data_IF_075913622514
#
_entry.id   IF_075913622514
#
_cell.length_a   1.000
_cell.length_b   1.000
_cell.length_c   1.000
_cell.angle_alpha   90.00
_cell.angle_beta   90.00
_cell.angle_gamma   90.00
#
_symmetry.space_group_name_H-M   'P 1'
#
loop_
_entity.id
_entity.type
_entity.pdbx_description
1 polymer ?
#
# COMPACT_ATOMS: atom_id res chain seq x y z
N UNK A 1 -3.56 17.74 -3.87
CA UNK A 1 -3.43 16.38 -4.78
C UNK A 1 -4.96 15.36 -4.46
N UNK A 2 -5.71 14.93 -5.17
CA UNK A 2 -6.77 13.95 -4.80
C UNK A 2 -6.46 12.53 -4.66
N UNK A 3 -6.94 12.10 -3.94
CA UNK A 3 -6.19 10.61 -3.54
C UNK A 3 -7.38 9.48 -4.13
N UNK A 4 -7.64 8.77 -4.87
CA UNK A 4 -8.41 7.73 -4.84
C UNK A 4 -8.03 6.49 -4.59
N UNK A 5 -8.55 6.23 -2.90
CA UNK A 5 -8.60 5.20 -1.76
C UNK A 5 -9.39 4.17 -1.68
N UNK A 6 -8.62 3.12 -2.44
CA UNK A 6 -9.21 1.43 -2.43
C UNK A 6 -8.71 0.82 -1.00
N UNK A 7 -9.93 -0.07 -0.40
CA UNK A 7 -10.16 -0.42 1.02
C UNK A 7 -10.00 -1.88 0.75
N UNK A 8 -9.58 -3.06 0.88
CA UNK A 8 -9.94 -4.67 0.93
C UNK A 8 -10.61 -4.60 1.84
N UNK A 9 -11.62 -5.14 1.35
CA UNK A 9 -12.58 -5.84 2.32
C UNK A 9 -12.07 -7.10 3.23
N UNK A 10 -11.00 -7.34 3.66
CA UNK A 10 -10.84 -8.63 4.36
C UNK A 10 -10.70 -8.09 5.79
N UNK A 11 -11.20 -8.70 6.78
CA UNK A 11 -12.22 -7.87 7.47
C UNK A 11 -10.92 -8.23 9.11
N UNK A 12 -10.24 -9.07 8.82
CA UNK A 12 -9.34 -9.34 9.78
C UNK A 12 -7.94 -8.57 9.81
N UNK A 13 -7.54 -8.40 8.72
CA UNK A 13 -6.58 -7.02 8.25
C UNK A 13 -7.36 -5.69 8.51
N UNK A 14 -8.40 -5.29 8.02
CA UNK A 14 -9.24 -4.54 8.53
C UNK A 14 -9.03 -4.09 9.78
N UNK A 15 -9.41 -4.79 10.67
CA UNK A 15 -9.72 -4.53 11.96
C UNK A 15 -8.54 -4.33 12.55
N UNK A 16 -7.44 -4.80 12.21
CA UNK A 16 -5.58 -4.30 12.74
C UNK A 16 -5.48 -3.02 12.34
N UNK A 17 -6.01 -2.60 11.04
CA UNK A 17 -4.97 -1.30 10.45
C UNK A 17 -6.61 -0.03 10.22
N UNK A 18 -7.33 -0.20 11.26
CA UNK A 18 -8.43 0.66 11.02
C UNK A 18 -7.83 2.03 11.52
N UNK A 19 -6.99 2.38 12.59
CA UNK A 19 -6.89 3.31 12.75
C UNK A 19 -6.07 4.34 11.63
N UNK A 20 -5.06 3.72 11.24
CA UNK A 20 -4.23 3.63 10.49
C UNK A 20 -4.99 4.32 8.96
N UNK A 21 -5.98 3.60 8.76
CA UNK A 21 -7.06 4.02 7.52
C UNK A 21 -7.79 5.55 7.85
N UNK A 22 -8.09 5.49 9.23
CA UNK A 22 -8.88 6.61 9.66
C UNK A 22 -7.93 7.76 9.53
N UNK A 23 -6.71 7.75 10.07
CA UNK A 23 -5.53 8.46 9.97
C UNK A 23 -5.27 9.03 8.51
N UNK A 24 -5.33 7.91 7.58
CA UNK A 24 -4.87 8.73 6.26
C UNK A 24 -6.45 9.48 5.34
N UNK A 25 -7.93 8.82 5.83
CA UNK A 25 -8.72 9.13 5.41
C UNK A 25 -8.70 10.83 6.12
N UNK A 26 -8.93 11.48 7.25
CA UNK A 26 -8.42 12.56 7.57
C UNK A 26 -7.46 13.37 7.25
N UNK A 27 -6.09 13.03 6.75
CA UNK A 27 -5.22 13.75 6.05
C UNK A 27 -5.15 13.77 4.61
N UNK A 28 -5.74 13.05 3.82
CA UNK A 28 -5.80 13.29 1.95
C UNK A 28 -7.25 13.83 1.71
N UNK A 29 -6.99 14.32 0.42
CA UNK A 29 -8.22 14.46 0.05
C UNK A 29 -8.69 13.61 -0.86
N UNK A 30 -9.77 13.24 -0.05
CA UNK A 30 -10.05 11.90 -0.93
C UNK A 30 -11.46 12.20 -1.95
N UNK A 31 -11.41 11.34 -2.88
CA UNK A 31 -12.18 11.61 -4.47
C UNK A 31 -12.74 10.16 -3.98
N UNK A 32 -14.13 10.41 -4.84
CA UNK A 32 -14.58 8.91 -4.86
C UNK A 32 -14.74 8.35 -6.25
N UNK A 33 -14.55 9.65 -7.16
CA UNK A 33 -14.26 9.51 -8.26
C UNK A 33 -12.99 9.28 -8.88
N UNK A 34 -12.80 7.76 -9.73
CA UNK A 34 -11.11 7.46 -10.57
C UNK A 34 -10.90 8.55 -11.62
N UNK A 35 -11.61 9.53 -12.09
CA UNK A 35 -11.31 10.34 -13.08
C UNK A 35 -10.89 11.47 -12.47
N UNK A 36 -11.04 11.92 -11.14
CA UNK A 36 -10.96 13.27 -10.59
C UNK A 36 -9.34 12.75 -10.11
N UNK A 37 -9.00 11.55 -10.14
CA UNK A 37 -7.92 11.28 -8.96
C UNK A 37 -6.38 11.56 -9.73
N UNK A 38 -5.46 12.80 -8.87
CA UNK A 38 -4.32 12.55 -9.17
C UNK A 38 -3.74 11.42 -9.12
N UNK A 39 -4.01 10.46 -8.15
CA UNK A 39 -3.31 9.09 -7.57
C UNK A 39 -3.81 8.60 -6.85
N UNK A 40 -3.90 6.96 -6.93
CA UNK A 40 -4.32 5.95 -6.63
C UNK A 40 -3.87 4.93 -5.18
N UNK A 41 -4.22 4.98 -4.48
CA UNK A 41 -3.96 4.37 -3.54
C UNK A 41 -5.06 2.86 -3.08
N UNK A 42 -4.04 2.16 -3.22
CA UNK A 42 -4.65 0.57 -3.11
C UNK A 42 -4.00 -0.20 -1.48
N UNK A 43 -5.13 -0.02 -0.91
CA UNK A 43 -4.91 -0.85 0.28
C UNK A 43 -5.24 -2.38 1.01
N UNK A 44 -4.09 -3.35 1.20
CA UNK A 44 -4.56 -4.86 1.38
C UNK A 44 -3.89 -5.49 -0.30
N UNK A 45 -3.79 -6.68 0.16
CA UNK A 45 -3.59 -7.22 -1.02
C UNK A 45 -4.62 -8.36 -1.60
N UNK A 46 -4.40 -9.55 -2.55
CA UNK A 46 -5.45 -10.71 -2.67
C UNK A 46 -6.93 -10.33 -3.25
N UNK A 47 -7.02 -9.39 -3.82
CA UNK A 47 -8.33 -8.72 -4.75
C UNK A 47 -8.67 -9.09 -5.92
N UNK A 48 -9.32 -9.30 -6.36
CA UNK A 48 -9.52 -8.85 -7.44
C UNK A 48 -9.70 -7.64 -8.27
N UNK A 49 -10.79 -6.67 -7.08
CA UNK A 49 -10.70 -5.43 -7.31
C UNK A 49 -9.61 -4.63 -7.09
N UNK A 50 -8.56 -4.63 -6.79
CA UNK A 50 -7.56 -4.18 -6.12
C UNK A 50 -6.71 -4.52 -7.67
N UNK A 51 -6.43 -5.15 -8.46
CA UNK A 51 -5.89 -5.85 -9.46
C UNK A 51 -6.63 -5.09 -10.81
N UNK A 52 -7.36 -4.87 -10.68
CA UNK A 52 -8.58 -4.33 -11.81
C UNK A 52 -8.44 -2.94 -11.86
N UNK A 53 -8.37 -2.64 -10.82
CA UNK A 53 -8.05 -0.89 -10.22
C UNK A 53 -6.68 -0.56 -10.95
N UNK A 54 -6.08 -1.17 -10.27
CA UNK A 54 -4.10 -1.12 -10.63
C UNK A 54 -4.48 -1.43 -12.41
N UNK A 55 -4.82 -1.74 -12.84
CA UNK A 55 -4.97 -2.10 -14.44
C UNK A 55 -5.67 -0.38 -15.03
N UNK A 56 -6.79 -0.44 -14.05
CA UNK A 56 -7.35 1.05 -15.12
C UNK A 56 -6.68 2.10 -14.42
N UNK A 57 -6.23 2.66 -13.59
CA UNK A 57 -5.05 3.45 -13.12
C UNK A 57 -4.15 3.62 -14.51
N UNK A 58 -3.44 2.21 -14.48
CA UNK A 58 -2.42 2.19 -15.30
C UNK A 58 -2.83 3.12 -17.07
N UNK A 59 -4.14 2.24 -17.41
CA UNK A 59 -4.43 2.54 -18.67
C UNK A 59 -5.09 4.34 -18.81
N UNK A 60 -5.43 4.63 -17.89
CA UNK A 60 -5.87 6.31 -18.04
C UNK A 60 -4.25 7.18 -17.40
N UNK A 61 -3.06 6.68 -17.24
CA UNK A 61 -1.70 7.12 -16.87
C UNK A 61 -1.85 7.77 -15.45
N UNK A 62 -2.77 7.32 -14.31
CA UNK A 62 -3.07 7.78 -13.12
C UNK A 62 -1.97 6.51 -12.54
N UNK A 63 -1.20 7.28 -11.62
CA UNK A 63 -0.11 6.51 -11.01
C UNK A 63 -1.10 6.34 -9.74
N UNK A 64 -0.01 4.68 -9.27
CA UNK A 64 -0.34 4.22 -7.88
C UNK A 64 0.49 3.61 -7.17
N UNK A 65 -0.45 3.38 -5.69
CA UNK A 65 0.83 3.23 -4.55
C UNK A 65 -0.34 2.09 -4.47
N UNK A 66 0.68 0.65 -3.80
CA UNK A 66 -0.03 -0.66 -2.93
C UNK A 66 0.36 -0.42 -1.63
N UNK A 67 -0.05 -0.84 -0.86
CA UNK A 67 0.08 -1.07 0.71
C UNK A 67 -0.67 -2.41 1.17
N UNK A 68 0.39 -3.51 0.84
CA UNK A 68 -0.37 -5.01 0.92
C UNK A 68 -0.91 -4.42 2.80
N UNK A 69 -0.04 -3.95 3.91
CA UNK A 69 -0.80 -4.12 5.36
C UNK A 69 -0.78 -5.47 5.93
N UNK A 70 0.33 -6.29 5.44
CA UNK A 70 0.39 -7.63 6.16
C UNK A 70 0.18 -8.63 5.63
N UNK A 71 -0.57 -8.23 4.44
CA UNK A 71 -1.30 -9.73 3.67
C UNK A 71 -0.10 -10.33 2.78
N UNK A 72 0.55 -9.74 2.52
CA UNK A 72 2.10 -10.08 1.58
C UNK A 72 3.57 -10.48 2.68
N UNK A 73 3.11 -11.04 4.05
CA UNK A 73 3.77 -11.75 4.71
C UNK A 73 4.24 -13.05 4.38
N UNK A 74 5.69 -13.44 4.56
CA UNK A 74 5.84 -14.47 4.56
C UNK A 74 5.03 -15.79 4.84
N UNK A 75 4.27 -15.91 6.34
CA UNK A 75 3.63 -16.55 6.99
C UNK A 75 2.67 -16.79 6.21
N UNK A 76 1.68 -15.43 5.82
CA UNK A 76 0.71 -15.43 4.94
C UNK A 76 0.35 -16.37 3.65
N UNK A 77 1.73 -15.94 3.14
CA UNK A 77 2.33 -16.65 1.57
C UNK A 77 2.28 -18.07 1.47
N UNK A 78 3.03 -19.01 2.63
CA UNK A 78 3.22 -19.90 3.09
C UNK A 78 2.05 -21.00 3.64
N UNK A 79 0.91 -20.28 3.95
CA UNK A 79 -0.27 -20.76 4.84
C UNK A 79 -0.94 -21.89 3.35
N UNK A 80 -0.82 -22.93 3.61
CA UNK A 80 -1.83 -24.33 2.67
C UNK A 80 -3.19 -24.02 2.68
N UNK A 81 -3.71 -23.29 3.60
CA UNK A 81 -4.92 -23.13 3.33
C UNK A 81 -5.71 -21.60 2.36
N UNK A 82 -4.60 -21.00 1.66
CA UNK A 82 -4.58 -20.02 1.16
C UNK A 82 -4.51 -20.94 -0.38
N UNK A 83 -4.94 -21.65 -0.20
CA UNK A 83 -4.85 -21.95 -2.28
C UNK A 83 -5.33 -21.08 -3.30
N UNK A 84 -4.24 -20.27 -3.56
CA UNK A 84 -4.33 -19.15 -4.63
C UNK A 84 -3.46 -19.97 -5.56
N UNK A 85 -4.93 -19.63 -6.85
CA UNK A 85 -4.88 -19.58 -8.16
C UNK A 85 -3.81 -19.28 -8.81
N UNK A 86 -3.14 -20.55 -9.36
CA UNK A 86 -1.87 -19.43 -10.56
C UNK A 86 -2.25 -17.88 -10.78
N UNK A 87 -3.38 -18.03 -11.59
CA UNK A 87 -4.76 -16.39 -12.03
C UNK A 87 -4.27 -15.62 -10.34
N UNK A 88 -4.26 -15.65 -9.70
CA UNK A 88 -4.20 -14.88 -8.26
C UNK A 88 -2.70 -14.66 -8.13
N UNK A 89 -1.98 -15.34 -8.19
CA UNK A 89 -0.24 -15.04 -8.17
C UNK A 89 -0.42 -14.01 -9.12
N UNK A 90 -0.23 -14.75 -10.16
CA UNK A 90 -0.32 -13.82 -11.70
C UNK A 90 -1.01 -12.33 -11.40
N UNK A 91 -2.17 -11.96 -11.74
CA UNK A 91 -3.05 -10.74 -11.21
C UNK A 91 -2.17 -9.83 -9.91
N UNK A 92 -1.55 -10.88 -8.97
CA UNK A 92 -0.81 -9.83 -8.18
C UNK A 92 0.18 -8.79 -8.04
N UNK A 93 0.94 -10.02 -8.89
CA UNK A 93 2.86 -9.96 -9.44
C UNK A 93 2.56 -9.31 -10.27
N UNK A 94 1.88 -8.70 -11.21
CA UNK A 94 1.24 -7.60 -12.14
C UNK A 94 1.13 -6.13 -10.98
N UNK A 95 0.03 -6.51 -10.38
CA UNK A 95 -0.51 -5.20 -9.56
C UNK A 95 1.31 -4.75 -9.15
N UNK A 96 1.53 -5.08 -8.27
CA UNK A 96 2.79 -4.83 -7.53
C UNK A 96 4.48 -4.29 -8.01
N UNK A 97 4.37 -5.28 -9.36
CA UNK A 97 5.58 -5.23 -10.25
C UNK A 97 5.13 -3.66 -11.10
N UNK A 98 4.02 -3.20 -11.30
CA UNK A 98 3.55 -1.97 -12.31
C UNK A 98 2.92 -0.85 -11.31
N UNK A 99 3.17 -0.80 -9.97
CA UNK A 99 3.15 0.13 -8.87
C UNK A 99 4.51 1.14 -8.83
N UNK A 100 3.54 2.20 -8.41
CA UNK A 100 5.01 3.35 -8.67
C UNK A 100 5.47 3.47 -7.58
N UNK A 101 4.91 2.69 -6.43
CA UNK A 101 5.45 2.37 -5.10
C UNK A 101 4.88 1.77 -4.02
N UNK A 102 5.46 0.75 -3.62
CA UNK A 102 5.02 -0.07 -2.53
C UNK A 102 5.32 0.74 -0.92
N UNK A 103 4.32 0.61 -0.23
CA UNK A 103 4.42 0.82 0.97
C UNK A 103 4.33 0.02 1.75
N UNK A 104 5.84 -0.44 2.67
CA UNK A 104 5.59 -1.41 3.83
C UNK A 104 5.56 -1.00 5.22
N UNK A 105 4.33 -1.24 5.64
CA UNK A 105 3.97 -1.08 7.07
C UNK A 105 5.19 -1.61 8.34
N UNK A 106 5.63 -2.44 7.86
CA UNK A 106 7.09 -3.54 9.08
C UNK A 106 8.38 -3.49 8.54
N UNK A 107 9.36 -3.73 8.77
CA UNK A 107 10.52 -3.70 8.35
C UNK A 107 10.42 -5.34 7.67
N UNK A 108 9.71 -6.42 8.69
CA UNK A 108 9.72 -8.08 8.24
C UNK A 108 9.02 -7.86 6.82
N UNK A 109 7.68 -7.32 6.82
CA UNK A 109 7.14 -7.08 5.44
C UNK A 109 8.13 -6.32 4.01
N UNK A 110 8.76 -5.22 4.47
CA UNK A 110 10.01 -4.75 3.66
C UNK A 110 10.75 -5.65 3.02
N UNK A 111 11.37 -6.55 3.70
CA UNK A 111 12.24 -7.69 3.61
C UNK A 111 11.64 -8.36 2.62
N UNK A 112 10.45 -8.89 3.05
CA UNK A 112 9.63 -10.07 1.97
C UNK A 112 9.43 -9.40 0.80
N UNK A 113 9.15 -8.20 1.11
CA UNK A 113 8.94 -7.62 -0.48
C UNK A 113 10.07 -7.59 -1.15
N UNK A 114 10.95 -7.55 -0.51
CA UNK A 114 12.44 -7.28 -1.65
C UNK A 114 13.09 -8.65 -2.07
N UNK A 115 12.71 -9.64 -1.08
CA UNK A 115 13.08 -10.55 -1.70
C UNK A 115 12.03 -11.65 -2.73
N UNK A 116 10.81 -11.08 -3.15
CA UNK A 116 10.28 -11.44 -3.75
C UNK A 116 10.33 -10.52 -5.09
N UNK A 117 11.16 -9.43 -5.65
CA UNK A 117 11.61 -9.19 -6.16
C UNK A 117 10.78 -8.59 -7.06
N UNK A 118 9.68 -8.10 -6.68
CA UNK A 118 8.26 -7.50 -8.03
C UNK A 118 8.21 -6.13 -8.19
N UNK A 119 9.05 -5.46 -7.47
CA UNK A 119 9.39 -4.03 -7.49
C UNK A 119 10.50 -3.72 -6.59
N UNK A 120 11.44 -2.85 -7.31
CA UNK A 120 12.31 -1.96 -6.66
C UNK A 120 11.97 -0.99 -5.96
N UNK A 121 10.67 0.03 -6.12
CA UNK A 121 10.06 1.23 -5.26
C UNK A 121 9.35 0.77 -4.15
N UNK A 122 9.96 0.09 -3.18
CA UNK A 122 9.59 0.04 -2.17
C UNK A 122 9.88 0.63 -0.77
N UNK A 123 9.02 1.32 0.03
CA UNK A 123 9.32 2.73 1.27
C UNK A 123 9.20 1.72 2.64
N UNK A 124 9.59 2.09 3.76
CA UNK A 124 8.80 1.49 4.87
C UNK A 124 8.22 2.96 5.74
N UNK A 125 7.05 2.13 6.14
CA UNK A 125 5.84 3.44 6.89
C UNK A 125 5.96 2.61 7.88
N UNK A 126 6.23 2.90 9.01
CA UNK A 126 6.31 2.51 10.28
C UNK A 126 4.73 2.20 10.87
N UNK A 127 3.88 1.13 10.76
CA UNK A 127 2.41 1.84 11.66
C UNK A 127 2.16 1.73 12.89
N UNK A 128 2.07 2.91 13.10
CA UNK A 128 1.69 3.32 14.81
C UNK A 128 1.25 2.39 15.33
N UNK A 129 0.33 1.74 15.12
CA UNK A 129 -0.02 0.29 16.65
C UNK A 129 0.54 -0.57 16.67
N UNK A 130 1.62 -0.96 15.41
CA UNK A 130 2.47 -1.80 16.16
C UNK A 130 3.83 -1.07 17.17
N UNK A 131 3.88 0.28 17.06
CA UNK A 131 5.66 0.79 18.02
C UNK A 131 5.07 0.49 19.67
N UNK A 132 3.53 0.42 19.80
CA UNK A 132 3.31 0.34 21.43
C UNK A 132 3.54 -1.00 21.80
N UNK A 133 3.83 -1.91 20.77
CA UNK A 133 3.83 -3.00 21.12
C UNK A 133 5.66 -3.63 21.19
N UNK A 134 6.15 -2.77 20.47
CA UNK A 134 8.04 -3.20 20.59
C UNK A 134 8.56 -1.76 21.55
N UNK A 135 8.06 -0.61 21.77
CA UNK A 135 9.18 0.40 21.82
C UNK A 135 8.06 1.57 22.34
N UNK A 136 8.19 1.90 24.04
CA UNK A 136 7.86 2.82 24.82
C UNK A 136 7.74 4.59 24.00
N UNK A 137 8.67 4.43 23.40
CA UNK A 137 9.69 5.54 22.83
C UNK A 137 9.48 6.31 21.16
N UNK A 138 8.52 6.38 20.54
CA UNK A 138 7.71 6.83 19.32
C UNK A 138 6.82 7.51 19.66
N UNK A 139 7.01 8.96 19.31
CA UNK A 139 6.47 10.28 19.38
C UNK A 139 5.35 10.13 17.88
N UNK A 140 4.20 10.55 18.21
CA UNK A 140 3.16 11.10 16.93
C UNK A 140 3.89 11.73 15.77
N UNK A 141 5.16 12.92 16.16
CA UNK A 141 5.25 13.81 15.44
C UNK A 141 6.01 12.72 14.27
N UNK A 142 7.17 11.67 14.53
CA UNK A 142 7.91 10.88 13.88
C UNK A 142 7.28 10.68 12.95
N UNK A 143 5.82 10.30 13.16
CA UNK A 143 5.35 9.55 11.90
C UNK A 143 4.62 10.61 10.76
N UNK A 144 4.23 11.39 11.68
CA UNK A 144 3.29 12.66 10.75
C UNK A 144 4.81 13.21 9.52
N UNK A 145 5.78 13.64 9.93
CA UNK A 145 7.17 13.80 9.17
C UNK A 145 7.76 12.67 8.09
N UNK A 146 7.31 11.41 8.26
CA UNK A 146 7.74 10.14 7.30
C UNK A 146 6.79 10.36 6.32
N UNK A 147 5.32 10.31 6.58
CA UNK A 147 4.28 10.47 5.52
C UNK A 147 4.24 11.26 4.76
N UNK A 148 4.73 12.72 5.13
CA UNK A 148 4.62 14.03 4.43
C UNK A 148 5.87 13.89 3.71
N UNK A 149 7.43 13.34 4.06
CA UNK A 149 8.42 13.41 3.24
C UNK A 149 8.46 12.38 2.29
N UNK A 150 7.16 11.29 2.61
CA UNK A 150 7.51 10.46 1.18
C UNK A 150 5.95 10.95 0.56
N UNK A 151 5.02 11.50 0.03
CA UNK A 151 4.27 12.13 -0.25
C UNK A 151 4.86 12.86 -1.15
N UNK A 152 5.94 13.87 -0.86
CA UNK A 152 6.71 14.75 -1.19
C UNK A 152 7.54 14.26 -1.97
N UNK A 153 8.55 13.10 -2.01
CA UNK A 153 9.25 12.29 -2.68
C UNK A 153 8.81 12.10 -3.89
N UNK A 154 7.53 11.19 -3.55
CA UNK A 154 6.52 10.26 -4.85
C UNK A 154 6.17 11.75 -5.85
N UNK A 155 6.21 12.71 -5.42
CA UNK A 155 5.33 14.23 -6.55
C UNK A 155 6.76 15.10 -6.71
N UNK A 156 7.59 14.77 -6.42
CA UNK A 156 9.01 14.73 -6.88
C UNK A 156 9.73 14.38 -8.11
N UNK A 157 9.25 12.70 -7.87
CA UNK A 157 9.55 11.76 -8.66
C UNK A 157 8.70 11.90 -9.66
N UNK A 158 7.31 12.38 -9.43
CA UNK A 158 6.19 12.35 -10.51
C UNK A 158 7.08 13.75 -11.68
N UNK A 159 7.46 14.51 -10.97
CA UNK A 159 7.60 15.96 -11.40
C UNK A 159 8.97 15.78 -12.68
N UNK A 160 9.58 14.86 -12.28
CA UNK A 160 11.03 14.65 -12.56
C UNK A 160 10.93 13.45 -13.92
N UNK A 161 9.11 13.01 -14.10
CA UNK A 161 9.43 11.91 -15.16
C UNK A 161 8.76 12.21 -16.59
N UNK A 162 8.38 13.75 -15.81
CA UNK A 162 7.28 14.58 -17.33
C UNK A 162 8.76 15.44 -17.91
#
# INVERSE_FOLDING_TARGET
MKVYLFISKHKKTLKMYLPYIEALQQKLDITKNLVDADIVMILGAWTRQGAQLARMSRKMGIPYIVCPLGDLSERNCRNPHFKRSLQTLMYQKAMYRHSDLIIATTPLEKAYLEKLGWNRHITLIRYFGYSHLITKEGTMEDWQETDASTLADFERRKAEAI
#
